data_IF_299523529819
#
_entry.id   IF_299523529819
#
_cell.length_a   1.000
_cell.length_b   1.000
_cell.length_c   1.000
_cell.angle_alpha   90.00
_cell.angle_beta   90.00
_cell.angle_gamma   90.00
#
_symmetry.space_group_name_H-M   'P 1'
#
loop_
_entity.id
_entity.type
_entity.pdbx_description
1 polymer ?
#
# COMPACT_ATOMS: atom_id res chain seq x y z
N UNK A 1 -3.26 -31.87 -25.66
CA UNK A 1 -3.32 -31.55 -24.21
C UNK A 1 -1.63 -30.84 -24.06
N UNK A 2 -1.69 -29.80 -24.24
CA UNK A 2 -0.18 -28.74 -23.51
C UNK A 2 -0.40 -29.45 -22.04
N UNK A 3 0.88 -30.43 -21.93
CA UNK A 3 1.08 -30.57 -20.17
C UNK A 3 2.06 -29.80 -19.33
N UNK A 4 1.25 -28.48 -18.44
CA UNK A 4 3.16 -28.21 -17.52
C UNK A 4 2.77 -29.30 -16.60
N UNK A 5 4.29 -29.53 -16.24
CA UNK A 5 4.88 -29.94 -15.42
C UNK A 5 5.63 -29.20 -14.28
N UNK A 6 4.65 -29.29 -12.91
CA UNK A 6 5.56 -28.88 -11.65
C UNK A 6 6.49 -29.53 -10.73
N UNK A 7 7.34 -29.52 -10.73
CA UNK A 7 8.28 -30.02 -9.25
C UNK A 7 8.26 -29.13 -8.16
N UNK A 8 8.49 -29.92 -7.63
CA UNK A 8 8.07 -29.41 -6.07
C UNK A 8 9.15 -29.98 -4.55
N UNK A 9 10.51 -29.45 -4.47
CA UNK A 9 11.26 -29.83 -4.23
C UNK A 9 10.79 -29.44 -2.14
N UNK A 10 10.52 -30.59 -1.37
CA UNK A 10 10.08 -30.51 -0.23
C UNK A 10 11.09 -30.27 1.00
N UNK A 11 12.42 -31.01 1.05
CA UNK A 11 13.94 -30.19 1.44
C UNK A 11 14.53 -29.30 0.95
N UNK A 12 14.17 -28.62 -0.29
CA UNK A 12 14.26 -27.15 -0.25
C UNK A 12 13.49 -25.83 0.20
N UNK A 13 13.33 -25.59 1.16
CA UNK A 13 13.21 -24.03 2.16
C UNK A 13 13.89 -23.00 1.40
N UNK A 14 12.91 -21.86 0.88
CA UNK A 14 13.51 -20.37 0.63
C UNK A 14 13.59 -19.77 1.59
N UNK A 15 12.79 -20.26 2.34
CA UNK A 15 12.30 -19.08 3.62
C UNK A 15 11.01 -19.38 4.10
N UNK A 16 10.72 -18.58 5.27
CA UNK A 16 9.86 -17.54 5.94
C UNK A 16 8.53 -16.68 5.01
N UNK A 17 7.53 -17.20 4.75
CA UNK A 17 6.65 -16.23 4.57
C UNK A 17 5.98 -15.38 5.44
N UNK A 18 6.60 -14.08 5.30
CA UNK A 18 5.84 -13.05 6.14
C UNK A 18 4.65 -13.05 6.39
N UNK A 19 3.68 -12.77 7.19
CA UNK A 19 2.42 -12.76 6.87
C UNK A 19 1.97 -11.13 6.61
N UNK A 20 3.07 -10.24 6.51
CA UNK A 20 2.62 -8.62 6.66
C UNK A 20 2.29 -8.87 5.07
N UNK A 21 2.54 -10.22 4.01
CA UNK A 21 2.95 -9.57 2.71
C UNK A 21 1.12 -9.38 2.53
N UNK A 22 0.31 -9.94 3.06
CA UNK A 22 -1.03 -9.51 3.17
C UNK A 22 -1.86 -8.44 3.43
N UNK A 23 -0.88 -7.71 3.82
CA UNK A 23 -0.97 -6.16 4.35
C UNK A 23 -2.04 -5.35 3.16
N UNK A 24 -2.92 -4.57 3.82
CA UNK A 24 -4.08 -3.85 2.82
C UNK A 24 -3.63 -2.02 3.33
N UNK A 25 -3.69 -1.24 2.39
CA UNK A 25 -3.58 0.15 2.43
C UNK A 25 -5.11 0.71 2.03
N UNK A 26 -4.92 1.74 2.63
CA UNK A 26 -6.16 2.82 2.97
C UNK A 26 -5.68 4.36 3.01
N UNK A 27 -6.60 5.03 2.27
CA UNK A 27 -6.06 6.59 2.21
C UNK A 27 -7.40 7.26 2.46
N UNK A 28 -6.73 8.75 2.45
CA UNK A 28 -7.91 9.45 2.37
C UNK A 28 -8.19 10.02 0.72
N UNK A 29 -8.93 9.25 0.30
CA UNK A 29 -8.79 9.19 -1.13
C UNK A 29 -9.91 9.02 -1.76
N UNK A 30 -10.67 9.48 -3.13
CA UNK A 30 -12.10 9.40 -3.16
C UNK A 30 -13.07 8.55 -1.98
N UNK A 31 -13.46 7.34 -2.27
CA UNK A 31 -14.56 7.17 -1.22
C UNK A 31 -13.79 5.72 -0.45
N UNK A 32 -12.93 5.95 -0.28
CA UNK A 32 -11.89 5.16 0.77
C UNK A 32 -12.18 5.07 1.99
N UNK A 33 -11.98 5.71 2.61
CA UNK A 33 -12.57 6.65 3.70
C UNK A 33 -14.38 6.85 4.39
N UNK A 34 -14.65 7.92 3.76
CA UNK A 34 -15.83 8.64 3.77
C UNK A 34 -16.59 7.81 2.55
N UNK A 35 -18.01 7.13 2.97
CA UNK A 35 -18.73 6.57 2.13
C UNK A 35 -18.25 4.83 1.67
N UNK A 36 -16.99 4.64 2.11
CA UNK A 36 -16.63 3.10 2.46
C UNK A 36 -16.55 2.95 3.47
N UNK A 37 -15.34 3.04 4.63
CA UNK A 37 -15.13 2.30 5.79
C UNK A 37 -15.94 2.91 6.95
N UNK A 38 -15.93 4.25 6.93
CA UNK A 38 -16.42 5.35 7.64
C UNK A 38 -17.96 6.15 6.91
N UNK A 39 -19.07 6.06 7.77
CA UNK A 39 -20.28 6.33 6.77
C UNK A 39 -21.19 6.67 8.22
N UNK A 40 -21.50 8.17 9.22
CA UNK A 40 -22.16 8.46 10.43
C UNK A 40 -23.24 8.18 10.17
N UNK A 41 -24.29 8.02 10.51
CA UNK A 41 -25.51 7.96 10.23
C UNK A 41 -26.11 7.10 9.40
N UNK A 42 -25.31 6.27 8.40
CA UNK A 42 -25.96 5.58 7.56
C UNK A 42 -26.37 4.11 8.58
N UNK A 43 -27.63 3.47 7.75
CA UNK A 43 -28.36 2.37 8.21
C UNK A 43 -27.30 1.23 8.75
N UNK A 44 -26.09 1.09 7.68
CA UNK A 44 -25.61 0.22 8.28
C UNK A 44 -24.20 0.72 8.90
N UNK A 45 -24.15 1.69 9.82
CA UNK A 45 -23.01 2.28 10.23
C UNK A 45 -23.45 1.19 11.97
N UNK A 46 -22.48 1.32 12.86
CA UNK A 46 -22.48 1.27 14.32
C UNK A 46 -22.00 2.68 14.81
N UNK A 47 -22.68 2.73 16.11
CA UNK A 47 -22.40 3.44 17.12
C UNK A 47 -21.39 4.34 16.88
N UNK A 48 -19.95 3.77 16.78
CA UNK A 48 -18.77 4.49 16.06
C UNK A 48 -18.56 5.29 14.50
N UNK A 49 -19.46 5.04 13.93
CA UNK A 49 -19.50 5.50 12.53
C UNK A 49 -18.92 4.48 11.55
N UNK A 50 -18.63 3.43 11.82
CA UNK A 50 -18.00 2.44 10.58
C UNK A 50 -19.30 1.33 10.43
N UNK A 51 -19.35 1.29 9.16
CA UNK A 51 -20.23 0.22 7.69
C UNK A 51 -19.61 -1.07 8.58
N UNK A 52 -21.01 -1.52 9.30
CA UNK A 52 -20.41 -2.74 9.60
C UNK A 52 -20.59 -3.84 8.64
N UNK A 53 -20.98 -4.08 7.67
CA UNK A 53 -20.73 -4.94 6.26
C UNK A 53 -19.62 -4.71 5.70
N UNK A 54 -18.83 -3.37 5.76
CA UNK A 54 -17.39 -3.09 5.28
C UNK A 54 -16.51 -4.06 6.33
N UNK A 55 -16.68 -3.78 7.88
CA UNK A 55 -15.61 -4.19 8.60
C UNK A 55 -15.96 -5.88 8.67
N UNK A 56 -17.30 -6.35 8.44
CA UNK A 56 -17.14 -7.73 8.43
C UNK A 56 -16.77 -8.40 7.14
N UNK A 57 -16.67 -7.52 5.81
CA UNK A 57 -15.86 -8.17 4.61
C UNK A 57 -14.19 -7.49 4.83
N UNK A 58 -13.67 -6.71 5.63
CA UNK A 58 -12.62 -6.70 5.80
C UNK A 58 -12.21 -7.70 7.13
N UNK A 59 -12.59 -7.72 7.98
CA UNK A 59 -12.51 -8.92 8.75
C UNK A 59 -12.15 -10.38 8.53
N UNK A 60 -12.34 -10.49 7.28
CA UNK A 60 -12.84 -11.74 6.27
C UNK A 60 -11.18 -12.09 5.50
N UNK A 61 -11.11 -10.86 5.45
CA UNK A 61 -9.20 -10.49 4.72
C UNK A 61 -8.07 -10.68 5.79
N UNK A 62 -8.35 -11.05 7.05
CA UNK A 62 -7.52 -11.51 7.93
C UNK A 62 -5.93 -10.57 7.77
N UNK A 63 -6.39 -8.95 7.55
CA UNK A 63 -5.25 -8.12 7.42
C UNK A 63 -4.01 -8.17 8.57
N UNK A 64 -3.04 -8.48 8.07
CA UNK A 64 -2.12 -8.34 9.32
C UNK A 64 -1.27 -7.18 9.64
N UNK A 65 -1.41 -6.25 8.62
CA UNK A 65 -1.02 -4.66 8.80
C UNK A 65 -1.45 -3.92 7.59
N UNK A 66 -2.03 -2.72 8.39
CA UNK A 66 -2.76 -1.52 7.46
C UNK A 66 -2.18 -0.36 7.68
N UNK A 67 -2.19 -0.21 6.79
CA UNK A 67 -1.21 1.30 6.24
C UNK A 67 -2.25 2.60 5.92
N UNK A 68 -2.02 3.45 6.63
CA UNK A 68 -2.61 5.14 6.89
C UNK A 68 -1.62 5.74 7.27
N UNK A 69 -2.23 7.05 6.68
CA UNK A 69 -2.90 7.64 6.23
C UNK A 69 -3.56 7.77 4.47
N UNK A 70 -2.81 7.14 3.91
CA UNK A 70 -2.21 7.67 2.32
C UNK A 70 -0.71 6.76 1.74
N UNK A 71 -0.55 6.88 0.81
CA UNK A 71 0.68 7.16 -0.21
C UNK A 71 0.40 8.94 -0.06
N UNK A 72 0.02 9.66 -1.41
CA UNK A 72 0.49 11.13 -1.42
C UNK A 72 -0.18 12.05 -0.13
N UNK A 73 -1.71 11.38 -0.10
CA UNK A 73 -2.33 12.53 1.13
C UNK A 73 -1.51 12.62 2.45
N UNK A 74 -0.76 11.43 2.90
CA UNK A 74 0.13 12.05 3.93
C UNK A 74 1.35 12.90 3.61
N UNK A 75 1.40 12.62 2.81
CA UNK A 75 3.02 14.10 2.74
C UNK A 75 1.84 15.70 2.79
N UNK A 76 1.15 15.90 3.35
CA UNK A 76 0.09 17.40 3.39
C UNK A 76 -0.99 16.66 4.66
N UNK A 77 -0.87 15.75 5.28
CA UNK A 77 -1.47 15.45 6.47
C UNK A 77 -0.74 15.74 8.05
N UNK A 78 -1.32 16.83 8.69
CA UNK A 78 -1.14 17.01 9.58
C UNK A 78 -2.10 16.22 11.04
N UNK A 79 -1.39 15.25 11.29
CA UNK A 79 -2.58 14.53 11.85
C UNK A 79 -3.25 14.71 13.53
N UNK A 80 -2.74 16.13 14.24
CA UNK A 80 -3.38 16.82 15.25
C UNK A 80 -4.54 17.15 14.76
N UNK A 81 -5.01 17.40 13.13
CA UNK A 81 -5.99 17.76 12.84
C UNK A 81 -7.47 16.73 12.62
N UNK A 82 -6.90 15.25 12.94
CA UNK A 82 -7.59 13.88 13.29
C UNK A 82 -7.72 13.57 14.44
N UNK A 83 -7.46 14.09 15.40
CA UNK A 83 -7.63 14.22 16.76
C UNK A 83 -8.67 14.54 17.83
N UNK A 84 -9.03 14.37 18.72
CA UNK A 84 -9.47 15.13 19.83
C UNK A 84 -11.08 15.45 19.10
N UNK A 85 -11.90 16.01 19.93
CA UNK A 85 -13.81 15.93 19.89
C UNK A 85 -13.84 16.37 18.34
N UNK A 86 -14.45 15.55 17.12
CA UNK A 86 -14.74 15.20 16.33
C UNK A 86 -15.25 16.94 15.59
N UNK A 87 -16.25 17.46 16.51
CA UNK A 87 -16.78 18.64 16.55
C UNK A 87 -15.89 19.82 16.26
N UNK A 88 -14.64 19.89 16.44
CA UNK A 88 -13.36 20.73 16.76
C UNK A 88 -12.04 20.11 15.88
N UNK A 89 -12.58 19.36 15.38
CA UNK A 89 -11.03 19.17 14.42
C UNK A 89 -11.80 19.97 13.11
N UNK A 90 -10.15 20.82 12.28
CA UNK A 90 -10.74 21.52 11.23
C UNK A 90 -11.13 20.65 9.78
N UNK A 91 -12.13 21.15 9.34
CA UNK A 91 -12.63 20.70 7.67
C UNK A 91 -12.05 21.44 6.49
N UNK A 92 -11.77 20.41 5.98
CA UNK A 92 -11.10 20.95 4.67
C UNK A 92 -12.23 20.53 3.49
N UNK A 93 -12.09 21.29 2.06
CA UNK A 93 -13.21 21.21 0.79
C UNK A 93 -12.33 19.47 0.53
N UNK A 94 -12.89 19.13 -0.27
CA UNK A 94 -11.45 17.91 -1.21
C UNK A 94 -10.89 18.75 -1.96
N UNK A 95 -10.09 18.74 -2.06
CA UNK A 95 -9.10 19.48 -2.51
C UNK A 95 -7.72 19.13 -2.51
N UNK A 96 -7.18 17.88 -1.88
CA UNK A 96 -5.89 17.42 -1.99
C UNK A 96 -5.72 16.52 -3.59
N UNK A 97 -6.91 15.66 -3.45
CA UNK A 97 -6.70 14.90 -4.91
C UNK A 97 -7.16 15.38 -6.02
N UNK A 98 -8.64 16.44 -6.03
CA UNK A 98 -9.21 17.21 -6.88
C UNK A 98 -7.88 18.30 -7.80
N UNK A 99 -6.99 18.79 -6.76
CA UNK A 99 -6.21 19.81 -6.89
C UNK A 99 -5.07 19.28 -7.76
N UNK A 100 -4.32 17.87 -7.39
CA UNK A 100 -3.59 16.80 -7.58
C UNK A 100 -3.74 16.38 -9.43
N UNK A 101 -5.08 16.04 -9.61
CA UNK A 101 -5.09 15.28 -10.84
C UNK A 101 -5.30 16.89 -11.94
N UNK A 102 -6.46 17.65 -11.42
CA UNK A 102 -6.56 18.69 -12.24
C UNK A 102 -5.16 19.46 -12.60
N UNK A 103 -4.00 19.41 -11.95
CA UNK A 103 -2.47 19.46 -11.95
C UNK A 103 -1.97 18.62 -12.96
N UNK A 104 -2.59 17.69 -13.36
CA UNK A 104 -2.20 16.75 -14.41
C UNK A 104 -3.11 17.08 -15.76
N UNK A 105 -3.86 18.22 -15.82
CA UNK A 105 -4.73 18.54 -16.96
C UNK A 105 -5.41 17.69 -17.83
N UNK A 106 -5.99 17.01 -17.00
CA UNK A 106 -6.97 15.56 -17.44
C UNK A 106 -8.65 16.25 -17.31
N UNK A 107 -9.18 16.94 -18.14
CA UNK A 107 -10.55 17.23 -18.38
C UNK A 107 -11.53 16.29 -18.30
N UNK A 108 -11.42 14.81 -18.07
CA UNK A 108 -12.13 13.84 -18.23
C UNK A 108 -12.32 13.37 -16.54
N UNK A 109 -11.62 14.38 -15.37
CA UNK A 109 -11.43 13.91 -13.95
C UNK A 109 -12.12 15.61 -13.46
N UNK A 110 -12.64 16.29 -14.37
CA UNK A 110 -13.00 17.76 -14.02
C UNK A 110 -14.07 18.02 -12.59
N UNK A 111 -14.44 16.69 -12.06
CA UNK A 111 -15.19 16.47 -10.81
C UNK A 111 -14.12 16.37 -10.12
N UNK A 112 -14.90 16.22 -8.38
CA UNK A 112 -14.06 16.18 -7.30
C UNK A 112 -13.84 14.48 -7.36
N UNK A 113 -13.08 14.43 -6.41
CA UNK A 113 -12.28 13.24 -6.55
C UNK A 113 -12.81 13.08 -4.85
N UNK A 114 -14.16 12.39 -4.69
CA UNK A 114 -14.29 11.98 -3.77
C UNK A 114 -15.19 13.46 -2.65
N UNK A 115 -15.70 12.91 -1.74
CA UNK A 115 -16.09 14.06 -0.35
C UNK A 115 -14.94 15.00 0.20
N UNK A 116 -15.46 16.33 0.74
CA UNK A 116 -14.79 16.56 1.45
C UNK A 116 -14.39 15.97 2.91
N UNK A 117 -12.70 16.83 2.78
CA UNK A 117 -11.80 16.22 4.13
C UNK A 117 -12.44 16.83 5.30
N UNK A 118 -13.08 16.07 6.41
CA UNK A 118 -13.73 16.32 7.22
C UNK A 118 -12.79 16.36 8.82
N UNK A 119 -11.96 15.55 8.92
CA UNK A 119 -10.55 14.78 9.51
C UNK A 119 -11.85 13.93 10.60
N UNK A 120 -13.24 13.42 10.20
CA UNK A 120 -13.86 13.11 10.69
C UNK A 120 -13.54 11.57 11.37
N UNK A 121 -12.55 11.02 10.55
CA UNK A 121 -11.87 9.94 10.75
C UNK A 121 -10.10 10.40 10.71
N UNK A 122 -9.73 10.28 11.91
CA UNK A 122 -8.57 10.46 12.06
C UNK A 122 -7.87 9.36 12.57
N UNK A 123 -6.70 9.36 13.48
CA UNK A 123 -5.62 8.81 14.44
C UNK A 123 -6.68 7.67 15.80
N UNK A 124 -7.57 8.66 15.98
CA UNK A 124 -8.42 7.65 17.21
C UNK A 124 -8.98 6.63 16.66
N UNK A 125 -9.90 6.90 15.33
CA UNK A 125 -10.91 5.45 14.27
C UNK A 125 -10.46 4.86 14.18
N UNK A 126 -8.89 5.23 13.47
CA UNK A 126 -7.60 4.62 12.59
C UNK A 126 -7.32 3.71 13.90
N UNK A 127 -6.68 3.85 14.65
CA UNK A 127 -6.57 2.95 15.87
C UNK A 127 -7.55 1.62 16.51
N UNK A 128 -9.22 2.19 16.36
CA UNK A 128 -10.05 1.41 16.44
C UNK A 128 -10.33 0.52 15.93
N UNK A 129 -10.04 0.99 14.51
CA UNK A 129 -10.39 0.02 13.44
C UNK A 129 -9.20 -1.41 13.29
N UNK A 130 -7.96 -1.08 13.77
CA UNK A 130 -6.98 -1.85 13.51
C UNK A 130 -7.47 -2.68 14.70
N UNK A 131 -7.59 -2.07 15.78
CA UNK A 131 -7.97 -2.91 17.16
C UNK A 131 -9.38 -3.98 16.87
N UNK A 132 -10.46 -3.71 15.81
CA UNK A 132 -11.35 -4.48 15.32
C UNK A 132 -10.93 -5.55 14.33
N UNK A 133 -9.68 -5.46 13.63
CA UNK A 133 -9.24 -6.07 12.54
C UNK A 133 -7.90 -7.19 13.26
N UNK A 134 -7.83 -6.35 14.59
CA UNK A 134 -6.57 -7.31 14.85
C UNK A 134 -5.54 -7.54 14.41
N UNK A 135 -5.44 -6.03 13.62
CA UNK A 135 -4.33 -5.93 12.36
C UNK A 135 -3.11 -4.69 13.03
N UNK A 136 -1.68 -5.25 12.61
CA UNK A 136 -1.00 -4.22 13.19
C UNK A 136 -1.33 -2.59 12.31
N UNK A 137 -0.91 -1.57 13.17
CA UNK A 137 -1.15 -0.17 12.53
C UNK A 137 0.29 0.21 11.93
N UNK A 138 0.13 0.18 10.51
CA UNK A 138 1.58 1.14 9.61
C UNK A 138 1.03 2.61 9.99
N UNK A 139 2.21 3.64 10.17
CA UNK A 139 1.92 5.04 9.94
C UNK A 139 2.90 5.23 8.59
N UNK A 140 2.24 6.33 8.10
CA UNK A 140 3.01 6.83 6.64
C UNK A 140 3.36 8.00 7.15
N UNK A 141 3.99 8.78 7.69
CA UNK A 141 4.51 10.15 8.00
C UNK A 141 4.64 10.93 7.03
N UNK A 142 3.90 12.48 7.38
CA UNK A 142 4.16 13.60 6.95
C UNK A 142 5.54 14.04 6.45
N UNK A 143 6.15 13.53 5.50
CA UNK A 143 7.28 14.22 5.03
C UNK A 143 7.28 15.44 4.60
N UNK A 144 6.36 16.08 3.98
CA UNK A 144 6.04 17.00 2.59
C UNK A 144 6.29 18.11 3.30
N UNK A 145 5.03 18.54 3.84
CA UNK A 145 5.08 19.65 4.58
C UNK A 145 5.19 19.65 6.20
N UNK A 146 5.40 18.27 6.39
CA UNK A 146 6.01 18.12 8.24
C UNK A 146 6.83 17.88 8.85
N UNK A 147 6.96 17.72 9.69
CA UNK A 147 8.53 17.61 10.54
C UNK A 147 8.75 16.67 11.13
N UNK A 148 10.38 16.15 11.56
CA UNK A 148 10.88 14.97 12.48
C UNK A 148 10.24 14.88 13.34
N UNK A 149 9.76 16.25 14.12
CA UNK A 149 9.29 16.84 15.69
C UNK A 149 7.87 16.03 15.49
N UNK A 150 6.75 16.54 14.69
CA UNK A 150 5.70 16.40 14.25
C UNK A 150 5.22 14.44 14.17
N UNK A 151 6.57 13.67 12.94
CA UNK A 151 6.24 12.29 13.51
C UNK A 151 6.74 11.68 14.67
N UNK A 152 7.45 12.59 15.17
CA UNK A 152 8.15 11.47 16.39
C UNK A 152 6.50 11.94 17.21
N UNK A 153 6.34 12.83 17.56
CA UNK A 153 5.19 13.40 18.20
C UNK A 153 3.75 12.51 18.13
N UNK A 154 3.51 11.87 16.74
CA UNK A 154 2.62 11.19 16.26
C UNK A 154 3.13 9.48 17.03
N UNK A 155 3.95 9.54 16.21
CA UNK A 155 4.19 7.55 16.89
C UNK A 155 4.42 7.87 18.60
N UNK A 156 4.70 8.97 19.28
CA UNK A 156 4.62 8.90 20.63
C UNK A 156 3.14 8.70 21.02
N UNK A 157 1.99 9.43 20.59
CA UNK A 157 0.61 9.66 20.75
C UNK A 157 -0.11 8.26 20.59
N UNK A 158 0.32 7.28 19.23
CA UNK A 158 -0.19 5.97 19.06
C UNK A 158 0.66 5.03 20.34
N UNK A 159 1.89 5.22 20.68
CA UNK A 159 2.19 4.08 21.07
C UNK A 159 2.45 3.83 22.55
N UNK A 160 1.90 5.58 23.43
CA UNK A 160 1.79 5.68 24.70
C UNK A 160 0.23 5.61 25.47
N UNK A 161 -0.71 4.75 24.21
CA UNK A 161 -1.99 4.45 24.82
C UNK A 161 -2.05 2.76 25.09
N UNK A 162 -1.47 2.95 26.61
CA UNK A 162 -1.66 1.48 26.72
C UNK A 162 -3.40 0.79 27.31
N UNK A 163 -4.06 0.91 26.61
CA UNK A 163 -5.41 0.40 26.32
C UNK A 163 -5.64 0.47 24.89
N UNK A 164 -4.88 0.74 23.66
CA UNK A 164 -5.71 0.65 22.54
C UNK A 164 -4.86 -0.88 21.95
N UNK A 165 -5.45 -1.80 20.69
CA UNK A 165 -4.82 -2.81 20.56
C UNK A 165 -4.23 -2.35 19.28
N UNK A 166 -3.07 -1.88 19.54
CA UNK A 166 -2.19 -2.12 18.20
C UNK A 166 -1.20 -0.40 18.65
N UNK A 167 -0.28 -0.84 18.87
CA UNK A 167 1.44 0.26 18.49
C UNK A 167 1.63 -0.07 17.65
N UNK A 168 1.56 1.40 16.80
CA UNK A 168 2.07 1.22 15.58
C UNK A 168 4.04 0.55 15.85
N UNK A 169 3.95 -0.26 14.45
CA UNK A 169 5.38 -1.10 14.57
C UNK A 169 6.27 -0.96 13.69
N UNK A 170 5.54 -0.46 12.45
CA UNK A 170 5.85 0.24 11.04
C UNK A 170 5.68 1.67 10.99
N UNK A 171 6.87 2.89 10.84
CA UNK A 171 6.26 3.92 10.46
C UNK A 171 7.24 4.27 9.02
N UNK A 172 6.38 4.48 7.73
CA UNK A 172 7.09 5.09 6.78
C UNK A 172 7.27 6.49 6.27
N UNK A 173 8.25 6.88 6.18
CA UNK A 173 8.70 8.40 6.13
C UNK A 173 8.56 9.02 4.71
N UNK A 174 7.30 9.60 4.31
CA UNK A 174 6.93 10.33 3.43
C UNK A 174 6.40 9.57 2.71
N UNK A 175 5.87 9.75 1.07
CA UNK A 175 5.17 8.86 -0.21
C UNK A 175 6.03 9.06 -1.47
N UNK A 176 6.41 8.56 -2.45
CA UNK A 176 6.73 8.71 -3.54
C UNK A 176 7.85 10.02 -4.08
N UNK A 177 8.50 10.33 -2.78
CA UNK A 177 9.75 11.78 -2.72
C UNK A 177 9.96 11.61 -4.30
N UNK A 178 10.08 10.89 -4.76
CA UNK A 178 11.03 10.90 -6.04
C UNK A 178 10.02 11.08 -7.35
N UNK A 179 9.00 11.64 -7.16
CA UNK A 179 7.90 11.78 -8.35
C UNK A 179 7.49 13.21 -8.00
N UNK A 180 7.89 14.35 -9.21
CA UNK A 180 7.55 15.74 -9.30
C UNK A 180 5.99 16.13 -8.70
N UNK A 181 5.01 14.82 -8.98
CA UNK A 181 4.02 14.83 -8.48
C UNK A 181 3.59 15.22 -6.83
N UNK A 182 4.71 14.56 -6.13
CA UNK A 182 4.85 14.86 -4.71
C UNK A 182 4.92 16.14 -4.03
N UNK A 183 4.22 15.87 -2.96
CA UNK A 183 4.66 17.63 -2.19
C UNK A 183 5.56 16.66 -1.16
N UNK A 184 7.23 18.22 -1.48
CA UNK A 184 8.00 17.70 -0.86
C UNK A 184 9.31 16.44 -1.73
N UNK A 185 8.56 16.25 -3.15
CA UNK A 185 9.70 15.91 -4.05
C UNK A 185 11.23 15.93 -3.82
N UNK A 186 12.04 15.13 -4.03
CA UNK A 186 13.65 15.98 -4.00
C UNK A 186 14.31 14.58 -4.44
N UNK A 187 15.41 14.36 -4.45
CA UNK A 187 16.84 13.74 -4.84
C UNK A 187 16.90 12.58 -3.70
N UNK A 188 17.41 11.41 -4.06
CA UNK A 188 17.54 10.12 -3.17
C UNK A 188 18.11 10.70 -2.34
N UNK A 189 19.30 11.63 -2.54
CA UNK A 189 20.41 12.27 -1.62
C UNK A 189 20.55 13.14 -0.43
N UNK A 190 19.25 13.99 -0.99
CA UNK A 190 18.72 14.78 -0.01
C UNK A 190 17.22 13.75 0.84
N UNK A 191 16.43 13.27 0.26
CA UNK A 191 15.72 12.50 0.45
C UNK A 191 16.11 11.65 1.64
N UNK A 192 17.74 10.96 1.89
CA UNK A 192 18.44 10.18 2.69
C UNK A 192 18.85 10.89 3.93
N UNK A 193 18.88 12.63 3.51
CA UNK A 193 19.38 13.51 4.86
C UNK A 193 18.19 13.33 5.59
N UNK A 194 17.20 13.62 5.05
CA UNK A 194 15.42 14.49 5.33
C UNK A 194 15.25 12.33 6.87
N UNK A 195 15.34 11.67 5.92
CA UNK A 195 15.53 10.58 6.45
C UNK A 195 15.36 10.03 7.73
N UNK A 196 17.00 10.48 7.35
CA UNK A 196 17.75 10.09 8.68
C UNK A 196 17.58 11.43 9.81
N UNK A 197 17.10 12.59 9.94
CA UNK A 197 16.23 13.41 10.88
C UNK A 197 15.25 12.69 11.52
N UNK A 198 14.57 12.45 10.59
CA UNK A 198 13.14 11.70 11.07
C UNK A 198 13.09 10.58 11.55
N UNK A 199 14.22 9.67 11.46
CA UNK A 199 14.18 8.27 11.98
C UNK A 199 15.29 9.05 13.46
N UNK A 200 15.84 9.33 13.42
CA UNK A 200 17.00 10.18 14.78
C UNK A 200 15.17 10.74 15.81
N UNK A 201 14.33 11.43 15.51
CA UNK A 201 13.26 11.94 16.21
C UNK A 201 12.41 10.73 16.26
N UNK A 202 11.90 10.18 16.04
CA UNK A 202 11.42 9.05 15.78
C UNK A 202 11.68 7.75 16.96
N UNK A 203 13.16 7.57 17.03
CA UNK A 203 13.81 6.79 17.88
C UNK A 203 13.46 7.22 19.00
N UNK A 204 13.94 8.38 19.61
CA UNK A 204 13.90 8.98 20.51
C UNK A 204 12.60 8.66 21.72
N UNK A 205 11.45 8.63 20.42
CA UNK A 205 10.16 8.12 21.01
C UNK A 205 9.94 6.83 21.09
N UNK A 206 11.09 6.19 20.50
CA UNK A 206 10.46 4.33 20.37
C UNK A 206 11.31 4.05 19.49
N UNK A 207 11.95 3.00 19.96
CA UNK A 207 13.55 2.16 19.27
C UNK A 207 12.89 0.84 18.59
N UNK A 208 11.59 0.31 19.51
CA UNK A 208 11.06 -0.84 18.64
C UNK A 208 10.59 -0.96 17.27
N UNK A 209 10.53 0.50 17.00
CA UNK A 209 9.45 0.76 15.39
C UNK A 209 10.56 0.46 14.10
N UNK A 210 9.79 -0.67 13.53
CA UNK A 210 10.72 -0.66 12.14
C UNK A 210 10.37 0.78 11.04
N UNK A 211 11.66 1.24 10.53
CA UNK A 211 11.82 2.36 9.88
C UNK A 211 11.41 1.98 8.23
N UNK A 212 10.67 2.61 7.65
CA UNK A 212 10.15 2.19 5.99
C UNK A 212 10.84 3.31 5.40
N UNK A 213 11.72 3.62 3.97
CA UNK A 213 12.35 4.63 3.52
C UNK A 213 11.56 4.29 1.82
N UNK A 214 11.21 5.48 1.45
CA UNK A 214 10.34 5.16 0.04
C UNK A 214 11.70 5.12 -1.22
N UNK A 215 11.39 3.94 -1.50
CA UNK A 215 12.39 3.52 -2.78
C UNK A 215 11.83 4.31 -4.32
N UNK A 216 12.57 4.27 -5.34
CA UNK A 216 12.25 4.50 -6.71
C UNK A 216 12.29 3.74 -7.68
N UNK A 217 11.38 3.66 -8.45
CA UNK A 217 11.87 2.80 -9.73
C UNK A 217 12.90 3.15 -10.56
N UNK A 218 12.94 2.02 -11.42
CA UNK A 218 14.60 2.52 -11.69
C UNK A 218 14.42 3.38 -12.86
N UNK A 219 13.13 3.93 -13.34
CA UNK A 219 13.12 4.59 -14.39
C UNK A 219 13.92 6.67 -13.72
N UNK A 220 13.99 6.42 -12.19
CA UNK A 220 14.51 7.72 -11.52
C UNK A 220 15.77 7.53 -11.10
N UNK A 221 16.17 6.70 -12.20
CA UNK A 221 17.69 6.88 -11.96
C UNK A 221 18.54 6.35 -11.11
N UNK A 222 19.20 6.89 -10.41
CA UNK A 222 20.28 6.63 -8.87
C UNK A 222 19.73 6.86 -7.65
N UNK A 223 18.21 7.41 -7.58
CA UNK A 223 17.54 7.28 -6.39
C UNK A 223 17.52 6.51 -5.43
N UNK A 224 17.34 5.63 -5.96
CA UNK A 224 17.44 4.23 -4.36
C UNK A 224 18.54 3.85 -4.15
N UNK A 225 19.44 4.40 -4.86
CA UNK A 225 21.21 4.00 -4.75
C UNK A 225 21.60 4.88 -3.59
N UNK A 226 21.12 6.32 -4.17
CA UNK A 226 21.69 7.61 -3.26
C UNK A 226 21.45 7.00 -1.94
N UNK A 227 19.86 7.11 -1.57
CA UNK A 227 18.95 7.00 -0.89
C UNK A 227 19.81 6.05 -0.10
N UNK A 228 20.29 4.27 -0.47
CA UNK A 228 20.83 3.71 0.43
C UNK A 228 22.22 3.95 1.05
N UNK A 229 22.99 4.79 0.20
CA UNK A 229 23.93 5.32 0.47
C UNK A 229 24.55 6.09 1.40
N UNK A 230 23.62 6.65 1.50
CA UNK A 230 23.00 8.30 2.38
C UNK A 230 22.60 7.27 3.95
N UNK A 231 21.66 6.50 4.20
CA UNK A 231 20.72 6.50 5.17
C UNK A 231 20.59 4.95 5.35
N UNK A 232 20.97 3.83 4.78
CA UNK A 232 20.69 2.60 4.19
C UNK A 232 21.20 1.69 5.69
N UNK A 233 21.98 1.69 6.40
CA UNK A 233 21.88 1.34 7.75
C UNK A 233 21.06 1.70 8.90
N UNK A 234 20.16 3.06 8.17
CA UNK A 234 19.59 3.76 9.70
C UNK A 234 17.86 2.94 9.02
N UNK A 235 17.60 2.43 8.17
CA UNK A 235 16.32 1.91 7.59
C UNK A 235 15.74 0.31 7.71
N UNK A 236 15.19 -0.11 8.21
CA UNK A 236 15.06 -1.41 7.97
C UNK A 236 14.29 -1.76 6.79
N UNK A 237 13.15 -1.06 6.78
CA UNK A 237 12.92 -1.55 4.66
C UNK A 237 12.70 -0.71 3.95
N UNK A 238 13.05 -0.94 2.09
CA UNK A 238 13.08 -0.19 1.23
C UNK A 238 11.29 -0.15 0.78
N UNK A 239 10.76 0.96 0.18
CA UNK A 239 9.34 0.81 -0.34
C UNK A 239 9.51 0.66 -1.82
N UNK A 240 8.43 -0.25 -2.50
CA UNK A 240 8.55 -0.52 -3.92
C UNK A 240 7.29 -0.34 -4.16
N UNK A 241 6.38 0.66 -5.27
CA UNK A 241 5.35 0.83 -5.90
C UNK A 241 5.09 0.36 -7.28
N UNK A 242 4.19 -0.31 -7.64
CA UNK A 242 4.20 -0.75 -9.34
C UNK A 242 3.10 -0.86 -9.25
N UNK A 243 2.36 -0.33 -10.42
CA UNK A 243 0.89 -0.80 -10.84
C UNK A 243 0.93 -1.20 -12.06
N UNK A 244 0.36 -1.59 -12.46
CA UNK A 244 -0.09 -2.60 -13.84
C UNK A 244 -1.34 -1.89 -14.83
N UNK A 245 -1.28 -1.53 -16.22
CA UNK A 245 -0.20 -0.39 -16.58
C UNK A 245 0.75 0.02 -15.79
N UNK A 246 1.88 0.69 -16.39
CA UNK A 246 2.32 1.35 -15.70
C UNK A 246 1.39 3.30 -16.18
N UNK A 247 1.44 4.01 -15.49
CA UNK A 247 0.65 5.36 -15.37
C UNK A 247 0.39 5.57 -16.84
N UNK A 248 1.63 6.16 -17.64
CA UNK A 248 1.75 6.34 -18.97
C UNK A 248 1.30 5.27 -19.95
N UNK A 249 0.35 3.67 -19.75
CA UNK A 249 0.28 3.06 -20.20
C UNK A 249 -1.25 2.98 -19.36
N UNK A 250 -2.18 3.91 -19.01
CA UNK A 250 -3.27 3.50 -18.98
C UNK A 250 -4.41 3.33 -19.79
N UNK A 251 -5.06 2.79 -20.20
CA UNK A 251 -6.39 2.98 -20.31
C UNK A 251 -7.68 2.07 -19.90
N UNK A 252 -8.64 1.96 -20.32
CA UNK A 252 -9.58 1.24 -20.44
C UNK A 252 -9.36 -0.15 -21.12
N UNK A 253 -9.32 -1.15 -20.17
CA UNK A 253 -9.22 -2.57 -20.89
C UNK A 253 -10.50 -3.16 -21.86
N UNK A 254 -9.97 -3.42 -22.65
CA UNK A 254 -11.37 -4.09 -23.73
C UNK A 254 -11.37 -5.63 -23.73
N UNK A 255 -12.26 -6.33 -23.70
CA UNK A 255 -12.57 -7.75 -23.99
C UNK A 255 -12.08 -8.12 -24.85
N UNK A 256 -11.01 -8.37 -24.58
CA UNK A 256 -9.96 -9.26 -26.14
C UNK A 256 -9.06 -9.86 -25.38
N UNK A 257 -7.65 -10.60 -26.76
CA UNK A 257 -7.51 -11.31 -26.00
C UNK A 257 -6.01 -10.57 -25.69
N UNK A 258 -5.73 -9.81 -26.34
CA UNK A 258 -4.34 -8.81 -26.20
C UNK A 258 -4.57 -8.13 -24.48
N UNK A 259 -5.49 -7.47 -24.36
CA UNK A 259 -5.62 -7.31 -23.01
C UNK A 259 -5.68 -8.51 -21.60
N UNK A 260 -6.77 -9.15 -21.81
CA UNK A 260 -6.15 -11.08 -21.46
C UNK A 260 -5.11 -11.15 -20.83
N UNK A 261 -3.98 -11.02 -22.09
CA UNK A 261 -2.57 -11.58 -21.70
C UNK A 261 -1.68 -11.01 -21.21
N UNK A 262 -2.21 -9.21 -21.39
CA UNK A 262 -1.35 -8.37 -20.72
C UNK A 262 -1.52 -8.18 -19.51
N UNK A 263 -2.82 -8.58 -18.93
CA UNK A 263 -3.06 -8.37 -17.08
C UNK A 263 -2.58 -9.33 -16.65
N UNK A 264 -2.59 -10.29 -17.37
CA UNK A 264 -2.27 -12.20 -16.82
C UNK A 264 -0.52 -11.90 -16.58
N UNK A 265 -0.28 -11.11 -17.47
CA UNK A 265 1.18 -10.97 -17.23
C UNK A 265 1.73 -10.34 -16.69
N UNK A 266 0.80 -9.52 -16.12
CA UNK A 266 0.89 -8.41 -15.25
C UNK A 266 1.82 -8.37 -14.17
N UNK A 267 1.93 -9.85 -13.44
CA UNK A 267 2.47 -9.94 -12.14
C UNK A 267 4.26 -9.84 -12.38
N UNK A 268 4.66 -10.43 -13.59
CA UNK A 268 6.13 -10.28 -13.71
C UNK A 268 6.57 -8.88 -14.12
N UNK A 269 5.53 -7.74 -14.74
CA UNK A 269 5.76 -6.18 -14.90
C UNK A 269 6.19 -5.71 -13.50
N UNK A 270 5.04 -6.20 -12.47
CA UNK A 270 5.07 -5.62 -11.21
C UNK A 270 6.52 -6.04 -9.72
N UNK A 271 6.68 -7.12 -10.45
CA UNK A 271 7.98 -7.72 -9.57
C UNK A 271 9.29 -7.37 -9.87
N UNK A 272 9.08 -6.48 -11.19
CA UNK A 272 10.61 -6.00 -11.95
C UNK A 272 11.04 -5.13 -10.90
N UNK A 273 10.15 -4.25 -10.56
CA UNK A 273 10.50 -3.05 -9.25
C UNK A 273 11.03 -3.61 -8.09
N UNK A 274 10.32 -4.76 -7.55
CA UNK A 274 10.86 -5.49 -6.31
C UNK A 274 12.43 -5.77 -6.93
N UNK A 275 12.72 -6.94 -8.10
CA UNK A 275 13.70 -7.19 -7.87
C UNK A 275 15.17 -6.23 -8.49
N UNK A 276 14.68 -4.51 -8.89
CA UNK A 276 15.55 -3.73 -9.38
C UNK A 276 15.83 -3.31 -7.57
N UNK A 277 14.87 -3.16 -6.71
CA UNK A 277 15.44 -2.38 -5.50
C UNK A 277 16.23 -3.62 -4.59
N UNK A 278 15.71 -4.66 -4.68
CA UNK A 278 17.07 -6.18 -4.05
C UNK A 278 17.99 -5.85 -4.86
N UNK A 279 18.49 -6.21 -5.90
CA UNK A 279 20.03 -5.05 -6.48
C UNK A 279 20.35 -4.45 -5.97
N UNK A 280 19.80 -3.39 -5.86
CA UNK A 280 19.67 -2.06 -5.01
C UNK A 280 20.60 -1.92 -3.92
N UNK A 281 19.89 -2.74 -2.80
CA UNK A 281 20.33 -3.37 -1.63
C UNK A 281 21.43 -4.17 -1.83
N UNK A 282 21.46 -5.05 -2.45
CA UNK A 282 22.93 -6.26 -2.71
C UNK A 282 23.53 -5.43 -3.23
N UNK A 283 23.93 -4.93 -3.79
CA UNK A 283 24.55 -3.83 -4.85
C UNK A 283 25.58 -2.69 -3.49
N UNK A 284 24.69 -2.60 -2.67
CA UNK A 284 25.38 -1.38 -1.56
C UNK A 284 26.03 -1.93 -0.62
N UNK A 285 25.07 -2.99 -0.36
CA UNK A 285 25.18 -3.77 1.11
C UNK A 285 25.58 -5.43 1.21
N UNK A 286 25.54 -5.69 0.26
CA UNK A 286 25.84 -7.49 -0.19
C UNK A 286 24.08 -8.48 0.21
N UNK A 287 24.55 -9.62 -0.21
CA UNK A 287 23.05 -10.49 -0.40
C UNK A 287 22.80 -10.71 1.22
N UNK A 288 23.70 -10.79 2.19
CA UNK A 288 22.98 -11.25 3.59
C UNK A 288 22.62 -9.32 4.50
N UNK A 289 22.78 -8.11 3.79
CA UNK A 289 21.73 -7.22 4.23
C UNK A 289 20.70 -7.73 4.85
N UNK A 290 20.73 -6.80 6.24
CA UNK A 290 18.82 -6.61 6.84
C UNK A 290 18.33 -5.76 6.24
N UNK A 291 18.28 -5.12 5.58
CA UNK A 291 17.50 -4.26 5.14
C UNK A 291 16.59 -5.11 4.15
N UNK A 292 15.18 -5.23 4.30
CA UNK A 292 13.88 -6.07 3.37
C UNK A 292 13.43 -4.49 2.18
N UNK A 293 12.42 -5.48 1.68
CA UNK A 293 11.71 -4.88 0.77
C UNK A 293 10.31 -5.02 1.12
N UNK A 294 9.48 -3.91 0.92
CA UNK A 294 8.34 -3.50 1.41
C UNK A 294 7.28 -3.50 0.00
N UNK A 295 6.58 -4.00 -0.53
CA UNK A 295 5.70 -3.82 -1.82
C UNK A 295 4.40 -3.24 -1.70
N UNK A 296 4.53 -1.97 -0.82
CA UNK A 296 3.15 -1.45 0.09
C UNK A 296 2.62 -0.50 -0.93
N UNK A 297 2.50 -0.70 -2.43
CA UNK A 297 1.83 -0.28 -3.27
C UNK A 297 1.90 -1.35 -4.44
N UNK A 298 0.84 -2.10 -4.59
CA UNK A 298 0.59 -2.61 -6.04
C UNK A 298 -1.02 -3.05 -6.04
N UNK A 299 -1.16 -2.73 -7.35
CA UNK A 299 -2.48 -3.02 -7.94
C UNK A 299 -2.42 -3.00 -9.45
N UNK A 300 -3.81 -3.58 -10.42
CA UNK A 300 -3.89 -3.32 -11.84
C UNK A 300 -4.85 -2.06 -11.39
N UNK A 301 -4.28 -1.34 -12.17
CA UNK A 301 -4.70 0.60 -12.30
C UNK A 301 -4.79 0.59 -13.67
N UNK A 302 -6.08 0.69 -14.45
CA UNK A 302 -5.96 0.60 -16.03
C UNK A 302 -7.10 2.01 -16.25
N UNK A 303 -7.64 2.66 -15.58
CA UNK A 303 -8.40 4.11 -15.73
C UNK A 303 -7.99 5.12 -14.57
N UNK A 304 -8.47 5.81 -15.12
CA UNK A 304 -8.59 6.75 -13.48
C UNK A 304 -9.58 6.85 -12.82
N UNK A 305 -10.91 6.56 -13.36
CA UNK A 305 -12.20 6.38 -13.15
C UNK A 305 -12.25 5.29 -12.11
N UNK A 306 -11.10 4.57 -12.23
CA UNK A 306 -11.08 3.03 -11.05
C UNK A 306 -10.66 3.57 -10.03
N UNK A 307 -10.04 5.09 -9.46
CA UNK A 307 -10.05 6.06 -8.44
C UNK A 307 -11.65 6.02 -7.40
N UNK A 308 -12.66 6.13 -8.48
CA UNK A 308 -14.21 6.75 -7.90
C UNK A 308 -14.78 5.22 -7.30
N UNK A 309 -14.68 4.22 -8.15
CA UNK A 309 -15.24 2.63 -7.89
C UNK A 309 -14.24 1.71 -9.01
N UNK A 310 -14.08 0.55 -8.51
CA UNK A 310 -13.28 -0.64 -9.42
C UNK A 310 -13.98 -1.48 -9.58
N UNK A 311 -14.28 -2.52 -10.45
CA UNK A 311 -14.62 -3.82 -10.43
C UNK A 311 -13.17 -4.14 -11.45
N UNK A 312 -12.62 -5.51 -10.46
CA UNK A 312 -12.13 -6.61 -10.57
C UNK A 312 -12.99 -7.37 -11.48
N UNK A 313 -12.60 -8.48 -12.43
CA UNK A 313 -13.19 -9.53 -12.91
C UNK A 313 -12.06 -10.33 -12.80
N UNK A 314 -12.49 -11.31 -13.58
CA UNK A 314 -11.78 -12.98 -12.93
C UNK A 314 -10.31 -12.76 -13.80
N UNK A 315 -9.75 -12.14 -14.81
CA UNK A 315 -8.40 -11.93 -15.33
C UNK A 315 -7.97 -10.88 -14.15
N UNK A 316 -8.24 -10.06 -13.30
CA UNK A 316 -7.40 -9.54 -12.46
C UNK A 316 -7.26 -10.13 -11.38
N UNK A 317 -8.25 -10.88 -10.66
CA UNK A 317 -8.19 -12.40 -10.34
C UNK A 317 -6.74 -13.55 -10.79
N UNK A 318 -6.76 -13.62 -11.79
CA UNK A 318 -5.32 -14.00 -12.05
C UNK A 318 -4.03 -13.23 -11.90
N UNK A 319 -4.53 -11.89 -11.75
CA UNK A 319 -3.01 -11.37 -11.99
C UNK A 319 -2.58 -11.20 -10.43
N UNK A 320 -3.56 -10.62 -9.55
CA UNK A 320 -3.56 -10.82 -8.34
C UNK A 320 -2.86 -12.20 -7.44
N UNK A 321 -3.33 -13.22 -8.07
CA UNK A 321 -2.97 -14.70 -7.83
C UNK A 321 -1.49 -14.65 -8.23
N UNK A 322 -1.10 -14.50 -9.66
CA UNK A 322 0.20 -14.35 -10.09
C UNK A 322 1.10 -13.47 -9.59
N UNK A 323 0.42 -12.20 -9.26
CA UNK A 323 1.26 -11.41 -7.95
C UNK A 323 2.45 -11.99 -6.87
N UNK A 324 0.85 -12.66 -6.21
CA UNK A 324 1.62 -13.14 -4.67
C UNK A 324 2.47 -14.34 -4.76
N UNK A 325 2.42 -15.05 -6.26
CA UNK A 325 3.47 -16.32 -6.10
C UNK A 325 4.81 -15.66 -6.98
N UNK A 326 4.92 -14.35 -7.21
CA UNK A 326 5.84 -13.72 -7.76
C UNK A 326 6.35 -12.84 -6.41
N UNK A 327 5.84 -12.71 -5.58
CA UNK A 327 5.79 -12.07 -3.73
C UNK A 327 6.85 -13.19 -3.45
N UNK A 328 5.86 -14.20 -3.29
CA UNK A 328 6.68 -15.58 -2.15
C UNK A 328 7.77 -15.62 -2.84
N UNK A 329 8.09 -16.01 -4.08
CA UNK A 329 9.43 -16.44 -4.46
C UNK A 329 10.35 -15.18 -4.53
N UNK A 330 10.21 -14.47 -3.49
CA UNK A 330 11.65 -13.27 -2.85
C UNK A 330 11.19 -13.10 -1.54
N UNK A 331 10.70 -14.36 -0.64
CA UNK A 331 11.07 -14.33 0.53
C UNK A 331 11.89 -15.14 0.65
N UNK A 332 13.30 -14.54 1.87
CA UNK A 332 12.57 -13.82 3.07
C UNK A 332 13.13 -12.46 2.69
N UNK A 333 13.77 -11.65 1.28
CA UNK A 333 14.08 -10.46 1.04
C UNK A 333 12.70 -9.32 0.86
N UNK A 334 11.10 -10.13 0.50
CA UNK A 334 10.19 -9.56 0.45
C UNK A 334 9.26 -9.91 1.76
N UNK A 335 9.06 -8.59 2.65
CA UNK A 335 8.55 -8.95 4.06
C UNK A 335 7.13 -8.17 4.23
N UNK A 336 7.06 -7.02 3.38
CA UNK A 336 5.41 -6.27 3.53
C UNK A 336 4.93 -6.13 2.34
N UNK A 337 3.71 -6.46 1.64
CA UNK A 337 3.57 -5.93 0.60
C UNK A 337 1.42 -5.35 0.68
N UNK A 338 1.33 -4.29 0.29
CA UNK A 338 0.04 -3.97 0.22
C UNK A 338 -0.64 -3.55 -0.77
N UNK A 339 -1.79 -4.20 -1.22
CA UNK A 339 -2.79 -3.90 -2.14
C UNK A 339 -3.15 -3.15 -2.08
N UNK A 340 -2.97 -1.38 -2.74
CA UNK A 340 -3.67 -0.36 -3.36
C UNK A 340 -4.78 -0.22 -4.04
N UNK A 341 -6.20 -0.03 -3.48
CA UNK A 341 -6.40 -0.18 -2.51
C UNK A 341 -7.54 -1.22 -1.54
N UNK A 342 -7.56 -0.74 -0.35
CA UNK A 342 -8.65 -1.86 0.36
C UNK A 342 -10.49 -1.28 0.24
N UNK A 343 -10.72 -0.20 -0.45
CA UNK A 343 -12.09 0.01 -0.37
C UNK A 343 -12.41 0.88 -1.52
N UNK A 344 -13.65 0.76 -2.18
CA UNK A 344 -13.57 1.76 -3.26
C UNK A 344 -12.83 2.19 -4.35
N UNK A 345 -12.06 3.01 -3.79
CA UNK A 345 -10.86 3.18 -4.50
C UNK A 345 -9.76 2.12 -4.89
N UNK A 346 -9.84 1.49 -6.07
CA UNK A 346 -8.94 0.50 -6.65
C UNK A 346 -8.66 -0.68 -5.76
N UNK A 347 -10.46 -0.81 -5.20
CA UNK A 347 -10.71 -1.14 -3.92
C UNK A 347 -10.99 -2.93 -4.03
N UNK A 348 -10.70 -3.68 -3.15
CA UNK A 348 -10.98 -5.01 -2.78
C UNK A 348 -12.05 -5.41 -2.86
N UNK A 349 -12.72 -4.62 -2.03
CA UNK A 349 -14.13 -3.98 -1.56
C UNK A 349 -14.96 -3.06 -2.11
N UNK A 350 -15.86 -2.81 -2.62
CA UNK A 350 -16.95 -1.73 -3.13
C UNK A 350 -18.39 -1.38 -2.48
N UNK A 351 -18.57 -0.34 -2.48
CA UNK A 351 -19.91 0.01 -1.72
C UNK A 351 -20.83 0.91 -2.77
N UNK A 352 -21.81 1.21 -2.97
CA UNK A 352 -22.83 1.62 -3.33
C UNK A 352 -24.15 1.76 -2.12
N UNK A 353 -24.58 2.93 -2.16
CA UNK A 353 -25.44 3.40 -0.75
C UNK A 353 -25.19 2.26 0.19
N UNK A 354 -26.52 1.03 0.28
CA UNK A 354 -26.95 0.11 0.95
C UNK A 354 -26.30 -1.69 0.31
N UNK A 355 -25.32 -1.88 -0.96
CA UNK A 355 -24.69 -2.60 -1.67
C UNK A 355 -23.58 -2.48 -0.86
N UNK A 356 -22.90 -4.14 -1.11
CA UNK A 356 -21.34 -4.07 -1.05
C UNK A 356 -21.64 -5.51 -2.12
N UNK A 357 -19.75 -5.41 -2.71
CA UNK A 357 -19.66 -6.55 -3.10
C UNK A 357 -18.12 -6.74 -2.86
N UNK A 358 -17.62 -8.11 -3.35
CA UNK A 358 -16.23 -8.18 -3.64
C UNK A 358 -15.78 -8.85 -4.89
N UNK A 359 -14.84 -8.01 -4.69
CA UNK A 359 -14.45 -8.17 -6.37
C UNK A 359 -13.16 -9.76 -6.68
N UNK A 360 -12.91 -9.56 -7.62
CA UNK A 360 -12.33 -10.95 -7.64
C UNK A 360 -10.63 -10.49 -6.84
N UNK A 361 -10.19 -9.45 -7.15
CA UNK A 361 -8.80 -9.62 -5.71
C UNK A 361 -9.26 -9.82 -4.83
N UNK A 362 -10.47 -9.62 -3.93
CA UNK A 362 -10.78 -9.45 -2.47
C UNK A 362 -10.88 -11.12 -2.31
N UNK A 363 -11.68 -12.18 -3.37
CA UNK A 363 -11.79 -13.33 -3.25
C UNK A 363 -10.42 -14.46 -3.44
N UNK A 364 -9.46 -13.83 -4.11
CA UNK A 364 -8.01 -14.06 -4.01
C UNK A 364 -7.12 -13.57 -3.13
N UNK A 365 -7.14 -12.51 -2.60
CA UNK A 365 -6.56 -12.50 -1.36
C UNK A 365 -6.59 -13.10 0.15
N UNK A 366 -8.58 -13.45 -0.21
CA UNK A 366 -8.65 -14.21 1.09
C UNK A 366 -8.02 -15.81 1.01
N UNK A 367 -8.33 -16.45 -0.36
CA UNK A 367 -7.71 -17.42 -0.72
C UNK A 367 -6.51 -18.02 -0.17
N UNK A 368 -5.60 -16.90 -0.97
CA UNK A 368 -4.12 -16.91 -0.27
C UNK A 368 -3.52 -16.83 1.10
N UNK A 369 -4.88 -16.01 2.06
CA UNK A 369 -4.35 -15.52 3.25
C UNK A 369 -4.98 -17.09 3.99
N UNK A 370 -6.06 -17.73 3.21
CA UNK A 370 -6.36 -18.47 4.26
C UNK A 370 -5.84 -20.05 4.09
N UNK A 371 -5.03 -20.21 2.81
CA UNK A 371 -4.55 -21.69 2.14
C UNK A 371 -2.97 -21.74 2.54
N UNK A 372 -2.26 -20.36 2.51
CA UNK A 372 -0.59 -20.54 2.60
C UNK A 372 -0.38 -20.70 3.95
N UNK A 373 0.71 -21.67 3.34
CA UNK A 373 1.39 -22.17 4.56
C UNK A 373 2.79 -21.25 5.15
N UNK A 374 3.45 -21.43 5.84
CA UNK A 374 4.39 -20.48 6.73
C UNK A 374 5.71 -20.47 6.04
N UNK A 375 6.17 -21.93 5.11
CA UNK A 375 7.23 -21.61 4.27
C UNK A 375 7.19 -21.91 2.58
N UNK A 376 8.18 -20.96 2.40
CA UNK A 376 7.95 -21.23 0.83
C UNK A 376 9.33 -22.40 -0.01
N UNK A 377 8.95 -23.25 -0.55
CA UNK A 377 9.78 -24.17 -1.37
C UNK A 377 9.87 -24.02 -2.36
N UNK A 378 11.44 -24.83 -2.87
CA UNK A 378 11.79 -24.53 -4.50
C UNK A 378 10.72 -25.10 -5.24
N UNK A 379 10.55 -24.51 -6.09
CA UNK A 379 9.50 -25.25 -7.33
C UNK A 379 10.14 -24.54 -9.00
N UNK A 380 10.08 -25.59 -9.46
CA UNK A 380 9.88 -25.24 -10.98
C UNK A 380 8.77 -25.88 -11.66
N UNK A 381 8.38 -25.25 -12.78
CA UNK A 381 7.66 -25.04 -13.83
C UNK A 381 8.23 -24.85 -14.88
N UNK A 382 7.40 -26.60 -15.91
CA UNK A 382 7.98 -26.72 -17.15
C UNK A 382 6.95 -26.55 -18.23
N UNK A 383 6.32 -25.35 -18.70
CA UNK A 383 5.32 -24.92 -19.46
C UNK A 383 5.51 -24.87 -20.63
N UNK A 384 4.53 -24.35 -21.74
CA UNK A 384 4.76 -23.65 -22.81
C UNK A 384 4.30 -22.17 -22.29
N UNK A 385 5.02 -21.26 -23.22
CA UNK A 385 5.67 -19.84 -22.92
C UNK A 385 4.68 -19.40 -24.14
N UNK A 386 4.24 -17.59 -23.95
CA UNK A 386 3.37 -17.12 -24.56
C UNK A 386 4.61 -15.59 -24.81
N UNK A 387 4.25 -14.62 -25.60
CA UNK A 387 4.66 -13.86 -26.05
C UNK A 387 3.98 -12.44 -25.20
N UNK A 388 3.97 -12.16 -24.29
CA UNK A 388 3.60 -10.94 -23.36
C UNK A 388 3.55 -9.49 -24.01
N UNK A 389 2.37 -8.54 -24.00
CA UNK A 389 2.19 -7.21 -24.74
C UNK A 389 2.46 -6.47 -23.68
N UNK A 390 3.87 -7.15 -22.37
CA UNK A 390 4.11 -5.95 -21.45
C UNK A 390 5.14 -5.09 -21.87
#
# INVERSE_FOLDING_TARGET
MRRAKLRIWGDEVKGRISPLIYGQFIEHMGRCIYGGIYEPGSALADERGFRRDVLDAMRALRIPILRYPGGCFSDEYHWRDGVGPRDQRPRYGEQFWTRQLNALNREDLAGPIGPPESNAFGTDEYLTLCAELGCQPYLNVNHGTGTPEEAAEWVAYCNRRSESPGEAKVVGVGNEVFGFWETGHCTGTEYGRHFLQFAERIREVDQGVKLLATGAPSAYGSFTSDLLRTAGPTMDYVSVHAFHPPVPGMRPLRDDEADYWSVVAGPYALIRSVDDVIADIDREFGPDSPVRVSFDEWNLWCAWEDCVATNYDLRAGLMFAGTFHRIHERVPRLEIAMIAQLVNMLGLIQTDGDRLFETAGCLVNRLYVEETLPLALGCEVDCETFDAPV
#
